data_IF_117003980581
#
_entry.id   IF_117003980581
#
_cell.length_a   1.000
_cell.length_b   1.000
_cell.length_c   1.000
_cell.angle_alpha   90.00
_cell.angle_beta   90.00
_cell.angle_gamma   90.00
#
_symmetry.space_group_name_H-M   'P 1'
#
loop_
_entity.id
_entity.type
_entity.pdbx_description
1 polymer ?
#
# COMPACT_ATOMS: atom_id res chain seq x y z
N UNK A 1 12.57 6.48 -20.06
CA UNK A 1 11.05 5.70 -19.60
C UNK A 1 11.42 5.18 -18.77
N UNK A 2 10.83 6.53 -17.56
CA UNK A 2 11.31 6.41 -15.94
C UNK A 2 10.29 5.01 -15.71
N UNK A 3 11.21 4.14 -14.64
CA UNK A 3 10.31 2.70 -14.22
C UNK A 3 10.13 3.44 -12.47
N UNK A 4 8.67 3.80 -12.37
CA UNK A 4 8.42 4.55 -11.54
C UNK A 4 7.93 3.28 -10.88
N UNK A 5 7.69 2.95 -9.53
CA UNK A 5 7.45 2.08 -8.82
C UNK A 5 5.74 2.00 -8.74
N UNK A 6 5.42 0.68 -9.25
CA UNK A 6 3.84 0.78 -9.23
C UNK A 6 2.97 0.06 -7.92
N UNK A 7 2.71 1.29 -7.45
CA UNK A 7 1.67 0.95 -5.96
C UNK A 7 0.21 0.56 -6.44
N UNK A 8 -0.55 -0.73 -6.10
CA UNK A 8 -1.48 -1.11 -6.25
C UNK A 8 -2.97 -0.35 -5.45
N UNK A 9 -3.47 0.65 -5.17
CA UNK A 9 -4.07 1.02 -4.34
C UNK A 9 -5.62 0.67 -4.50
N UNK A 10 -5.91 -0.34 -3.79
CA UNK A 10 -6.93 -1.18 -3.38
C UNK A 10 -8.27 -0.48 -2.29
N UNK A 11 -8.12 0.77 -2.25
CA UNK A 11 -9.39 1.63 -1.30
C UNK A 11 -10.89 1.40 -2.41
N UNK A 12 -11.46 1.86 -1.49
CA UNK A 12 -13.33 1.89 -2.16
C UNK A 12 -13.57 2.60 -2.52
N UNK A 13 -13.14 3.47 -1.49
CA UNK A 13 -13.86 4.93 -1.12
C UNK A 13 -13.17 6.23 -2.35
N UNK A 14 -14.01 6.25 -3.24
CA UNK A 14 -13.40 7.19 -4.98
C UNK A 14 -12.36 8.36 -4.42
N UNK A 15 -13.29 9.23 -3.44
CA UNK A 15 -12.72 10.64 -3.39
C UNK A 15 -11.06 10.45 -2.72
N UNK A 16 -11.07 9.49 -1.39
CA UNK A 16 -10.33 9.35 -0.90
C UNK A 16 -9.07 8.43 -1.76
N UNK A 17 -9.34 7.34 -2.60
CA UNK A 17 -8.42 6.77 -3.67
C UNK A 17 -8.17 8.00 -4.59
N UNK A 18 -8.54 8.71 -5.12
CA UNK A 18 -8.38 10.03 -5.99
C UNK A 18 -7.31 10.70 -5.50
N UNK A 19 -7.86 11.08 -3.87
CA UNK A 19 -6.62 11.82 -3.53
C UNK A 19 -5.68 11.70 -2.83
N UNK A 20 -5.51 9.95 -2.49
CA UNK A 20 -4.14 9.55 -2.39
C UNK A 20 -3.47 9.13 -4.02
N UNK A 21 -3.86 8.64 -4.77
CA UNK A 21 -3.78 8.81 -6.22
C UNK A 21 -2.89 10.21 -6.70
N UNK A 22 -3.06 11.14 -6.51
CA UNK A 22 -2.90 11.94 -6.92
C UNK A 22 -1.43 12.66 -6.08
N UNK A 23 -1.35 12.77 -4.50
CA UNK A 23 -0.68 12.20 -3.97
C UNK A 23 0.92 11.83 -4.27
N UNK A 24 0.30 10.50 -4.53
CA UNK A 24 1.14 9.25 -4.65
C UNK A 24 2.25 9.48 -6.10
N UNK A 25 1.55 9.72 -7.06
CA UNK A 25 1.68 10.42 -8.50
C UNK A 25 2.94 11.71 -8.42
N UNK A 26 2.68 12.71 -7.52
CA UNK A 26 3.34 13.85 -7.22
C UNK A 26 4.45 13.63 -6.25
N UNK A 27 4.94 12.39 -5.90
CA UNK A 27 5.85 12.24 -5.27
C UNK A 27 6.50 11.28 -6.23
N UNK A 28 6.32 10.62 -7.31
CA UNK A 28 7.05 9.91 -8.11
C UNK A 28 6.73 8.50 -8.29
N UNK A 29 5.73 7.93 -7.95
CA UNK A 29 5.17 6.44 -8.05
C UNK A 29 4.19 6.35 -9.30
N UNK A 30 3.94 5.51 -9.79
CA UNK A 30 2.85 4.94 -11.06
C UNK A 30 2.06 4.32 -10.16
N UNK A 31 0.66 4.46 -10.30
CA UNK A 31 -0.42 4.36 -9.26
C UNK A 31 -1.84 2.96 -9.94
N UNK A 32 -1.75 2.00 -9.93
CA UNK A 32 -2.85 1.37 -10.63
C UNK A 32 -4.14 1.09 -9.11
N UNK A 33 -5.59 1.05 -9.64
CA UNK A 33 -6.54 0.93 -9.09
C UNK A 33 -7.12 -0.38 -8.88
N UNK A 34 -6.76 -1.22 -9.99
CA UNK A 34 -7.19 -2.77 -10.12
C UNK A 34 -5.73 -3.24 -10.43
N UNK A 35 -5.66 -4.81 -9.98
CA UNK A 35 -4.84 -6.00 -10.58
C UNK A 35 -4.63 -5.69 -12.02
N UNK A 36 -4.08 -5.50 -12.92
CA UNK A 36 -3.79 -5.64 -14.00
C UNK A 36 -2.43 -6.67 -14.80
N UNK A 37 -1.82 -7.29 -13.98
CA UNK A 37 -1.13 -8.15 -13.85
C UNK A 37 0.64 -8.15 -13.49
N UNK A 38 0.60 -6.76 -13.68
CA UNK A 38 1.91 -5.84 -13.36
C UNK A 38 2.33 -6.69 -11.80
N UNK A 39 3.82 -6.43 -12.10
CA UNK A 39 3.91 -6.62 -10.52
C UNK A 39 4.01 -5.51 -9.72
N UNK A 40 2.82 -4.94 -8.88
CA UNK A 40 3.15 -3.86 -7.78
C UNK A 40 4.34 -3.85 -7.04
N UNK A 41 5.47 -2.59 -6.60
CA UNK A 41 6.40 -2.87 -5.78
C UNK A 41 5.74 -2.67 -4.67
N UNK A 42 4.59 -2.44 -3.78
CA UNK A 42 3.62 -2.06 -2.92
C UNK A 42 2.16 -2.17 -3.01
N UNK A 43 1.17 -2.78 -2.27
CA UNK A 43 -0.17 -2.97 -2.30
C UNK A 43 -0.46 -1.95 -1.39
N UNK A 44 -1.44 -1.05 -1.24
CA UNK A 44 -2.19 -0.15 -0.51
C UNK A 44 -3.83 -0.60 -0.50
N UNK A 45 -3.90 -1.17 0.91
CA UNK A 45 -5.64 -1.87 0.98
C UNK A 45 -5.82 -1.14 1.90
N UNK A 46 -7.51 -0.54 1.94
CA UNK A 46 -8.67 -0.22 2.92
C UNK A 46 -9.14 -1.29 3.92
N UNK A 47 -8.81 -1.51 5.14
CA UNK A 47 -9.32 -2.31 6.40
C UNK A 47 -10.88 -2.35 5.97
N UNK A 48 -11.95 -1.62 5.43
CA UNK A 48 -13.20 -1.58 5.47
C UNK A 48 -13.42 -2.62 4.27
N UNK A 49 -12.53 -2.98 3.69
CA UNK A 49 -13.25 -4.27 2.61
C UNK A 49 -13.04 -5.48 3.22
N UNK A 50 -14.43 -6.03 2.68
CA UNK A 50 -14.51 -7.38 3.01
C UNK A 50 -13.94 -8.70 2.42
N UNK A 51 -13.06 -8.01 1.19
CA UNK A 51 -12.65 -9.25 0.49
C UNK A 51 -11.14 -8.62 0.77
N UNK A 52 -10.31 -9.44 1.18
CA UNK A 52 -8.75 -9.52 1.37
C UNK A 52 -8.19 -9.99 0.00
N UNK A 53 -7.80 -9.57 -1.31
CA UNK A 53 -6.45 -10.19 -2.09
C UNK A 53 -5.88 -11.07 -1.19
N UNK A 54 -5.38 -12.24 -1.81
CA UNK A 54 -4.25 -12.81 -1.03
C UNK A 54 -3.08 -11.54 -0.90
N UNK A 55 -2.25 -11.75 0.02
CA UNK A 55 -1.60 -10.93 0.18
C UNK A 55 0.29 -11.43 -0.22
N UNK A 56 0.48 -11.33 -1.56
CA UNK A 56 1.69 -11.88 -1.69
C UNK A 56 2.55 -12.01 -1.28
N UNK A 57 4.07 -12.30 -2.11
CA UNK A 57 4.69 -11.21 -2.12
C UNK A 57 5.28 -9.37 -2.18
N UNK A 58 3.93 -8.76 -2.44
CA UNK A 58 4.28 -7.33 -2.61
C UNK A 58 4.27 -7.12 -1.10
N UNK A 59 5.16 -6.39 -0.87
CA UNK A 59 4.69 -5.56 0.45
C UNK A 59 3.44 -5.05 0.63
N UNK A 60 2.56 -5.50 1.51
CA UNK A 60 1.10 -4.96 1.81
C UNK A 60 1.06 -3.88 2.73
N UNK A 61 0.74 -2.15 2.94
CA UNK A 61 0.43 -1.64 4.16
C UNK A 61 -0.58 -1.45 3.59
N UNK A 62 -1.67 -1.75 4.97
CA UNK A 62 -3.49 -1.72 5.86
C UNK A 62 -3.52 -0.01 6.22
N UNK A 63 -4.41 0.58 5.55
CA UNK A 63 -4.87 1.76 5.90
C UNK A 63 -6.05 1.34 6.88
N UNK A 64 -6.31 1.40 8.50
CA UNK A 64 -6.96 1.06 9.01
C UNK A 64 -7.14 2.26 9.86
N UNK A 65 -8.33 2.50 10.41
CA UNK A 65 -8.79 2.53 11.92
C UNK A 65 -8.34 1.83 13.13
N UNK A 66 -8.81 0.93 13.48
CA UNK A 66 -8.99 0.17 14.49
C UNK A 66 -7.68 -1.18 14.20
N UNK A 67 -6.19 -0.76 14.42
CA UNK A 67 -5.51 -1.71 14.26
C UNK A 67 -5.78 -3.02 15.02
N UNK A 68 -5.86 -2.81 16.42
CA UNK A 68 -6.27 -4.20 17.01
C UNK A 68 -7.47 -4.91 16.80
N UNK A 69 -8.54 -4.18 16.13
CA UNK A 69 -8.98 -5.42 14.96
C UNK A 69 -8.47 -5.97 14.04
N UNK A 70 -7.72 -5.17 13.40
CA UNK A 70 -7.00 -6.80 12.09
C UNK A 70 -6.11 -7.56 12.91
N UNK A 71 -5.41 -7.40 14.01
CA UNK A 71 -4.80 -7.96 15.35
C UNK A 71 -5.60 -9.37 15.37
N UNK A 72 -7.15 -8.90 15.85
CA UNK A 72 -7.69 -9.81 16.21
C UNK A 72 -8.21 -10.80 15.21
N UNK A 73 -8.33 -10.48 14.07
CA UNK A 73 -8.89 -11.17 12.70
C UNK A 73 -7.90 -11.91 12.25
N UNK A 74 -6.44 -11.67 12.73
CA UNK A 74 -5.60 -12.91 12.82
C UNK A 74 -4.61 -12.38 10.98
N UNK A 75 -4.70 -11.11 11.01
CA UNK A 75 -3.97 -10.38 9.97
C UNK A 75 -2.42 -9.85 10.45
N UNK A 76 -1.84 -10.43 9.69
CA UNK A 76 0.02 -10.48 9.83
C UNK A 76 0.55 -10.29 8.19
N UNK A 77 2.06 -9.50 8.68
CA UNK A 77 2.68 -9.80 7.47
C UNK A 77 2.58 -8.56 6.99
N UNK A 78 1.89 -7.52 7.17
CA UNK A 78 1.50 -6.43 6.62
C UNK A 78 2.01 -5.02 7.23
N UNK A 79 2.09 -4.25 7.06
CA UNK A 79 2.19 -3.29 7.34
C UNK A 79 1.07 -1.80 7.69
N UNK A 80 0.92 -1.24 8.48
CA UNK A 80 0.40 -0.68 9.17
C UNK A 80 -0.05 1.50 9.16
N UNK A 81 -0.93 1.58 8.65
CA UNK A 81 -0.97 2.97 8.52
C UNK A 81 -2.06 3.57 9.11
N UNK A 82 -2.57 4.56 10.63
CA UNK A 82 -3.48 4.58 10.87
C UNK A 82 -4.41 5.89 10.25
N UNK A 83 -5.80 5.96 10.50
CA UNK A 83 -6.33 7.06 9.95
C UNK A 83 -6.27 7.44 11.16
N UNK A 84 -6.90 8.89 10.76
CA UNK A 84 -6.91 9.52 9.45
C UNK A 84 -5.60 9.90 9.29
N UNK A 85 -5.45 9.85 7.57
CA UNK A 85 -4.21 10.23 7.04
C UNK A 85 -3.61 11.18 7.13
N UNK A 86 -2.90 11.44 8.19
CA UNK A 86 -2.53 13.20 8.67
C UNK A 86 -0.88 12.83 7.86
N UNK A 87 -0.50 13.97 6.84
CA UNK A 87 0.68 14.39 6.21
C UNK A 87 0.94 13.66 5.50
N UNK A 88 2.26 13.12 5.99
CA UNK A 88 3.09 12.32 4.71
C UNK A 88 3.03 10.63 5.16
N UNK A 89 2.20 10.37 6.54
CA UNK A 89 2.50 8.73 6.86
C UNK A 89 2.55 7.99 5.64
N UNK A 90 1.49 7.89 4.85
CA UNK A 90 1.29 6.65 4.00
C UNK A 90 2.75 6.58 3.20
N UNK A 91 3.58 7.70 2.50
CA UNK A 91 4.38 8.32 1.92
C UNK A 91 5.81 7.74 2.65
N UNK A 92 5.76 8.17 3.76
CA UNK A 92 6.71 7.60 4.53
C UNK A 92 6.75 6.16 4.53
N UNK A 93 5.65 5.22 4.89
CA UNK A 93 5.72 3.84 5.24
C UNK A 93 6.32 3.26 3.77
N UNK A 94 5.45 3.82 2.76
CA UNK A 94 5.80 2.72 1.62
C UNK A 94 7.53 3.27 0.81
N UNK A 95 8.18 4.48 1.43
CA UNK A 95 9.86 4.97 1.03
C UNK A 95 10.30 4.17 2.09
N UNK A 96 9.76 3.20 3.51
CA UNK A 96 10.39 2.42 4.05
C UNK A 96 10.39 0.64 3.57
N UNK A 97 9.13 0.44 3.62
CA UNK A 97 9.00 -0.95 2.86
C UNK A 97 9.83 -0.80 1.51
N UNK A 98 9.47 0.15 0.49
CA UNK A 98 10.36 -0.38 -0.67
C UNK A 98 11.50 -0.47 -1.08
N UNK A 99 12.68 0.31 0.06
CA UNK A 99 13.61 0.49 0.95
C UNK A 99 14.23 -0.98 1.48
N UNK A 100 13.28 -1.43 2.31
CA UNK A 100 13.88 -3.00 2.85
C UNK A 100 13.71 -4.25 1.86
N UNK A 101 12.29 -3.85 0.78
CA UNK A 101 12.12 -4.92 -0.32
C UNK A 101 13.45 -5.10 -1.22
N UNK A 102 13.65 -3.45 -1.61
CA UNK A 102 15.36 -3.43 -2.16
C UNK A 102 16.51 -4.46 -1.96
N UNK A 103 16.44 -4.23 -0.53
CA UNK A 103 17.94 -4.79 0.23
C UNK A 103 17.71 -6.36 0.42
N UNK A 104 16.52 -6.79 0.33
CA UNK A 104 16.19 -8.58 0.31
C UNK A 104 16.22 -8.77 -1.00
N UNK A 105 16.36 -8.16 -2.25
CA UNK A 105 16.10 -8.65 -3.51
C UNK A 105 17.48 -8.77 -3.98
N UNK A 106 18.33 -7.90 -3.56
CA UNK A 106 19.53 -7.44 -3.69
C UNK A 106 20.89 -8.48 -3.23
N UNK A 107 20.50 -9.66 -2.31
CA UNK A 107 21.37 -10.19 -1.83
C UNK A 107 21.47 -11.89 -2.60
N UNK A 108 22.58 -11.70 -3.45
CA UNK A 108 22.85 -12.85 -4.55
C UNK A 108 22.93 -14.43 -3.53
#
# INVERSE_FOLDING_TARGET
MSDRPLILLLVEDEPLREALRFSLETEGYAVGTRPDGRPAAAVVIDDDREDWPAVGESPTIVLTGDAERLLRRGVRGVSLVEKPLLGDALSVRLSEVLKTNKSLSARP
#
